data_IF_456199609673
#
_entry.id   IF_456199609673
#
_cell.length_a   1.000
_cell.length_b   1.000
_cell.length_c   1.000
_cell.angle_alpha   90.00
_cell.angle_beta   90.00
_cell.angle_gamma   90.00
#
_symmetry.space_group_name_H-M   'P 1'
#
loop_
_entity.id
_entity.type
_entity.pdbx_description
1 polymer ?
#
# COMPACT_ATOMS: atom_id res chain seq x y z
N UNK A 1 -18.30 -9.88 -4.94
CA UNK A 1 -17.53 -9.47 -5.59
C UNK A 1 -15.96 -8.67 -5.11
N UNK A 2 -15.38 -9.48 -5.28
CA UNK A 2 -14.08 -8.51 -4.93
C UNK A 2 -13.37 -7.09 -6.01
N UNK A 3 -13.54 -6.18 -4.74
CA UNK A 3 -12.76 -4.91 -5.72
C UNK A 3 -11.93 -4.33 -4.64
N UNK A 4 -10.99 -3.97 -6.02
CA UNK A 4 -9.53 -3.62 -5.56
C UNK A 4 -9.16 -2.29 -5.47
N UNK A 5 -9.66 -1.17 -4.76
CA UNK A 5 -9.59 0.07 -4.69
C UNK A 5 -8.55 0.52 -4.23
N UNK A 6 -7.40 1.47 -5.09
CA UNK A 6 -6.28 1.99 -5.26
C UNK A 6 -6.38 3.56 -5.48
N UNK A 7 -5.23 4.07 -5.30
CA UNK A 7 -5.27 5.78 -5.79
C UNK A 7 -5.07 6.38 -7.02
N UNK A 8 -6.09 7.03 -7.87
CA UNK A 8 -5.62 7.07 -9.15
C UNK A 8 -4.30 7.10 -9.91
N UNK A 9 -3.84 6.48 -10.56
CA UNK A 9 -2.45 6.30 -11.12
C UNK A 9 -2.36 7.60 -11.78
N UNK A 10 -0.95 8.29 -11.66
CA UNK A 10 -0.55 9.49 -12.31
C UNK A 10 -0.13 9.09 -13.89
N UNK A 11 0.64 7.55 -13.66
CA UNK A 11 1.54 6.90 -14.81
C UNK A 11 0.74 5.41 -15.09
N UNK A 12 1.72 4.70 -14.88
CA UNK A 12 1.56 3.47 -15.31
C UNK A 12 0.46 2.10 -14.15
N UNK A 13 -0.40 1.77 -14.87
CA UNK A 13 -1.09 0.81 -13.86
C UNK A 13 -0.68 -0.88 -14.20
N UNK A 14 0.49 -0.95 -15.07
CA UNK A 14 -0.04 -2.56 -15.82
C UNK A 14 0.01 -3.25 -14.69
N UNK A 15 1.12 -3.24 -13.86
CA UNK A 15 1.46 -4.52 -12.58
C UNK A 15 0.56 -4.78 -11.83
N UNK A 16 -0.69 -3.71 -11.52
CA UNK A 16 -1.79 -3.66 -10.81
C UNK A 16 -2.33 -5.07 -11.61
N UNK A 17 -2.83 -4.58 -12.64
CA UNK A 17 -3.54 -5.29 -13.95
C UNK A 17 -3.56 -6.70 -13.91
N UNK A 18 -1.95 -6.68 -14.10
CA UNK A 18 -1.28 -8.19 -13.99
C UNK A 18 -1.57 -8.98 -11.94
N UNK A 19 -1.56 -8.48 -11.30
CA UNK A 19 -2.00 -8.51 -10.32
C UNK A 19 -2.89 -8.95 -10.08
N UNK A 20 -4.32 -8.03 -10.75
CA UNK A 20 -5.66 -8.17 -10.34
C UNK A 20 -6.47 -9.66 -11.36
N UNK A 21 -5.56 -9.98 -12.73
CA UNK A 21 -5.76 -10.79 -13.20
C UNK A 21 -6.55 -12.24 -12.52
N UNK A 22 -5.20 -12.22 -11.49
CA UNK A 22 -4.95 -13.73 -11.08
C UNK A 22 -6.51 -13.59 -10.23
N UNK A 23 -7.08 -12.90 -9.93
CA UNK A 23 -8.39 -13.15 -9.43
C UNK A 23 -9.94 -13.20 -10.38
N UNK A 24 -10.27 -13.75 -9.79
CA UNK A 24 -11.61 -14.26 -11.34
C UNK A 24 -12.65 -13.06 -10.48
N UNK A 25 -13.20 -12.17 -11.77
CA UNK A 25 -14.02 -11.37 -11.22
C UNK A 25 -13.80 -10.06 -10.37
N UNK A 26 -12.82 -10.14 -10.03
CA UNK A 26 -11.93 -8.48 -9.22
C UNK A 26 -12.08 -7.66 -10.48
N UNK A 27 -12.55 -6.24 -9.49
CA UNK A 27 -12.66 -5.65 -10.22
C UNK A 27 -11.74 -4.12 -9.64
N UNK A 28 -10.93 -3.59 -10.49
CA UNK A 28 -9.98 -2.69 -10.13
C UNK A 28 -10.87 -1.12 -10.33
N UNK A 29 -10.97 -0.48 -9.04
CA UNK A 29 -11.47 0.96 -8.96
C UNK A 29 -10.61 1.78 -8.42
N UNK A 30 -10.75 3.11 -9.07
CA UNK A 30 -9.91 4.20 -8.27
C UNK A 30 -10.67 4.65 -7.73
N UNK A 31 -9.73 5.24 -6.31
CA UNK A 31 -10.49 6.27 -5.29
C UNK A 31 -11.57 7.06 -5.93
N UNK A 32 -10.95 7.90 -6.84
CA UNK A 32 -12.25 9.07 -7.46
C UNK A 32 -13.41 8.00 -8.05
N UNK A 33 -13.06 6.97 -8.70
CA UNK A 33 -14.53 6.23 -9.01
C UNK A 33 -15.20 5.75 -7.88
N UNK A 34 -15.12 5.52 -6.72
CA UNK A 34 -15.47 4.68 -5.23
C UNK A 34 -16.47 4.83 -5.33
N UNK A 35 -16.90 6.28 -5.20
CA UNK A 35 -18.36 6.74 -4.96
C UNK A 35 -19.68 7.10 -5.84
N UNK A 36 -19.31 6.05 -6.81
CA UNK A 36 -20.28 5.14 -7.94
C UNK A 36 -20.39 4.00 -7.66
N UNK A 37 -19.94 2.96 -6.94
CA UNK A 37 -20.04 1.88 -6.80
C UNK A 37 -21.18 1.36 -5.57
N UNK A 38 -21.55 0.38 -6.72
CA UNK A 38 -22.80 -0.52 -5.74
C UNK A 38 -22.43 -1.73 -4.99
N UNK A 39 -22.44 -1.23 -3.95
CA UNK A 39 -21.85 -2.27 -3.21
C UNK A 39 -23.14 -3.02 -2.64
N UNK A 40 -22.80 -4.61 -2.47
CA UNK A 40 -23.80 -5.13 -1.69
C UNK A 40 -23.28 -6.27 -0.49
N UNK A 41 -23.97 -7.32 0.08
CA UNK A 41 -23.39 -7.76 0.99
C UNK A 41 -22.83 -8.64 0.54
N UNK A 42 -22.34 -9.51 -0.45
CA UNK A 42 -21.56 -10.58 -0.73
C UNK A 42 -20.47 -9.83 -1.16
N UNK A 43 -20.02 -8.41 -1.02
CA UNK A 43 -18.52 -7.78 -1.46
C UNK A 43 -18.04 -8.01 -0.59
N UNK A 44 -16.62 -7.81 -1.23
CA UNK A 44 -15.36 -7.46 -0.48
C UNK A 44 -14.87 -6.23 -0.87
N UNK A 45 -13.96 -5.29 -0.41
CA UNK A 45 -13.59 -4.24 -0.73
C UNK A 45 -11.94 -4.45 -0.01
N UNK A 46 -11.02 -4.56 -0.87
CA UNK A 46 -9.62 -4.41 -0.72
C UNK A 46 -9.15 -2.77 -0.73
N UNK A 47 -8.53 -2.17 -0.19
CA UNK A 47 -8.11 -1.04 0.15
C UNK A 47 -6.47 -1.28 -0.54
N UNK A 48 -5.71 -1.02 -1.86
CA UNK A 48 -4.37 -1.70 -1.94
C UNK A 48 -3.42 0.04 -1.57
N UNK A 49 -3.95 0.09 -0.31
CA UNK A 49 -3.32 1.41 -0.41
C UNK A 49 -2.25 0.99 1.38
N UNK A 50 -0.94 1.20 1.78
CA UNK A 50 0.15 0.85 2.49
C UNK A 50 -0.68 1.70 4.20
N UNK A 51 -1.44 2.41 3.99
CA UNK A 51 -1.76 3.01 5.18
C UNK A 51 -3.00 3.77 5.10
N UNK A 52 -3.85 3.74 6.38
CA UNK A 52 -5.21 4.89 6.48
C UNK A 52 -4.97 6.34 6.11
N UNK A 53 -5.87 7.09 6.42
CA UNK A 53 -6.01 8.60 6.52
C UNK A 53 -7.25 8.50 5.62
N UNK A 54 -8.03 9.80 5.07
CA UNK A 54 -9.38 10.35 5.13
C UNK A 54 -9.87 9.25 3.47
N UNK A 55 -9.12 9.41 2.91
CA UNK A 55 -9.60 8.31 1.39
C UNK A 55 -10.03 6.97 1.94
N UNK A 56 -9.05 6.38 2.71
CA UNK A 56 -9.62 4.98 3.50
C UNK A 56 -10.31 5.16 4.39
N UNK A 57 -10.47 5.85 5.27
CA UNK A 57 -11.37 5.69 5.97
C UNK A 57 -12.94 6.08 5.47
N UNK A 58 -13.22 6.86 5.03
CA UNK A 58 -14.01 7.24 3.54
C UNK A 58 -15.08 5.81 3.40
N UNK A 59 -13.86 5.55 2.62
CA UNK A 59 -14.33 4.54 1.50
C UNK A 59 -14.61 3.16 2.26
N UNK A 60 -13.87 2.85 3.33
CA UNK A 60 -13.88 1.78 4.39
C UNK A 60 -15.21 2.14 4.78
N UNK A 61 -15.69 3.24 5.49
CA UNK A 61 -17.01 3.58 6.35
C UNK A 61 -18.26 3.06 5.25
N UNK A 62 -18.37 3.74 3.84
CA UNK A 62 -18.82 3.40 2.72
C UNK A 62 -19.21 2.15 2.88
N UNK A 63 -18.31 1.12 2.06
CA UNK A 63 -18.36 -0.03 2.17
C UNK A 63 -19.12 -1.04 3.45
N UNK A 64 -18.66 -0.32 4.39
CA UNK A 64 -19.01 -1.14 5.36
C UNK A 64 -20.89 -1.01 5.85
N UNK A 65 -21.56 0.57 5.59
CA UNK A 65 -22.42 1.12 5.49
C UNK A 65 -23.59 0.19 4.51
N UNK A 66 -22.93 -0.08 3.20
CA UNK A 66 -23.53 -0.88 2.33
C UNK A 66 -23.57 -2.56 2.35
N UNK A 67 -23.06 -3.26 3.67
CA UNK A 67 -23.03 -4.40 3.54
C UNK A 67 -21.69 -5.26 3.90
N UNK A 68 -21.17 -4.28 3.06
CA UNK A 68 -19.51 -5.34 2.56
C UNK A 68 -18.99 -6.62 3.54
N UNK A 69 -19.29 -7.75 2.69
CA UNK A 69 -18.74 -8.82 3.88
C UNK A 69 -17.06 -8.93 4.47
N UNK A 70 -16.41 -8.00 3.42
CA UNK A 70 -15.29 -7.61 4.15
C UNK A 70 -14.79 -6.60 3.91
N UNK A 71 -14.06 -5.42 4.01
CA UNK A 71 -13.49 -4.27 4.31
C UNK A 71 -11.92 -4.28 4.98
N UNK A 72 -11.04 -3.78 4.05
CA UNK A 72 -9.61 -3.81 5.21
C UNK A 72 -8.16 -3.34 3.89
N UNK A 73 -7.61 -2.54 4.30
CA UNK A 73 -6.17 -2.30 3.63
C UNK A 73 -5.10 -3.58 3.43
N UNK A 74 -4.07 -2.95 3.03
CA UNK A 74 -2.55 -3.83 2.89
C UNK A 74 -2.31 -3.96 4.40
N UNK A 75 -1.88 -4.77 4.78
CA UNK A 75 -1.49 -4.87 6.02
C UNK A 75 -0.19 -4.30 6.21
N UNK A 76 0.20 -3.47 7.41
CA UNK A 76 1.17 -2.59 7.55
C UNK A 76 2.50 -3.35 7.98
N UNK A 77 2.44 -4.94 8.47
CA UNK A 77 3.57 -6.01 8.35
C UNK A 77 3.69 -6.72 7.42
N UNK A 78 2.84 -6.92 6.21
CA UNK A 78 3.04 -7.21 4.59
C UNK A 78 3.88 -5.96 4.44
N UNK A 79 3.33 -4.89 4.29
CA UNK A 79 4.22 -3.70 3.59
C UNK A 79 5.63 -3.66 4.37
N UNK A 80 6.08 -3.87 5.89
CA UNK A 80 7.46 -4.22 6.34
C UNK A 80 8.13 -5.07 6.14
N UNK A 81 7.44 -5.95 5.60
CA UNK A 81 8.23 -7.52 4.88
C UNK A 81 8.79 -7.01 4.10
N UNK A 82 7.70 -6.91 2.98
CA UNK A 82 8.15 -6.36 1.38
C UNK A 82 8.98 -5.47 1.36
N UNK A 83 9.35 -4.69 2.24
CA UNK A 83 10.39 -2.94 2.00
C UNK A 83 11.23 -3.87 2.88
N UNK A 84 11.66 -4.63 3.87
CA UNK A 84 12.72 -5.09 4.28
C UNK A 84 12.95 -5.94 3.51
N UNK A 85 13.07 -6.75 2.75
CA UNK A 85 13.37 -7.70 1.34
C UNK A 85 14.11 -6.84 0.91
N UNK A 86 13.34 -5.88 0.18
CA UNK A 86 14.18 -4.95 -0.88
C UNK A 86 14.89 -4.45 -0.21
N UNK A 87 15.43 -3.96 0.78
CA UNK A 87 16.13 -3.16 1.44
C UNK A 87 17.22 -4.05 2.07
N UNK A 88 17.21 -5.65 2.45
CA UNK A 88 17.93 -6.46 1.88
C UNK A 88 19.05 -6.92 1.12
N UNK A 89 17.91 -7.30 -0.06
CA UNK A 89 18.57 -7.23 -1.36
C UNK A 89 19.16 -6.47 -1.96
N UNK A 90 19.21 -4.50 -1.71
CA UNK A 90 19.98 -3.58 -2.26
C UNK A 90 21.31 -3.61 -1.29
N UNK A 91 21.35 -4.39 -0.36
CA UNK A 91 22.33 -4.30 1.20
C UNK A 91 22.42 -2.97 1.54
N UNK A 92 20.96 -2.76 2.05
CA UNK A 92 20.52 -1.23 2.87
C UNK A 92 20.33 -1.61 4.45
N UNK A 93 20.95 -0.83 4.93
CA UNK A 93 21.02 -1.34 6.96
C UNK A 93 20.01 0.13 6.90
N UNK A 94 20.03 1.15 6.84
CA UNK A 94 18.81 1.98 7.37
C UNK A 94 18.11 1.93 6.09
N UNK A 95 16.42 2.07 6.58
CA UNK A 95 15.51 3.05 5.17
C UNK A 95 14.68 4.20 5.81
N UNK A 96 14.66 4.87 5.09
CA UNK A 96 13.84 6.31 5.18
C UNK A 96 12.52 5.54 4.61
N UNK A 97 11.54 5.91 4.95
CA UNK A 97 9.96 5.72 4.64
C UNK A 97 9.40 6.67 3.93
N UNK A 98 9.23 7.22 2.84
CA UNK A 98 8.78 8.06 2.10
C UNK A 98 6.90 8.55 1.74
N UNK A 99 6.51 9.42 2.72
CA UNK A 99 5.05 9.22 2.61
C UNK A 99 4.90 10.75 2.36
N UNK A 100 3.41 11.22 1.80
CA UNK A 100 2.64 12.49 2.10
C UNK A 100 1.81 12.18 3.75
N UNK A 101 2.29 13.38 4.43
CA UNK A 101 1.06 13.42 5.92
C UNK A 101 -0.34 13.79 5.35
N UNK A 102 -1.54 12.89 5.28
CA UNK A 102 -2.47 12.97 4.93
C UNK A 102 -3.49 13.92 5.65
N UNK A 103 -4.64 15.19 4.43
CA UNK A 103 -4.97 16.29 5.25
C UNK A 103 -6.24 15.61 6.48
N UNK A 104 -7.01 14.70 6.74
CA UNK A 104 -7.58 14.23 7.30
C UNK A 104 -6.87 13.27 7.83
N UNK A 105 -7.63 12.36 9.32
CA UNK A 105 -7.08 12.01 10.06
C UNK A 105 -5.67 11.34 9.82
N UNK A 106 -4.46 11.93 10.62
CA UNK A 106 -3.57 11.95 9.91
C UNK A 106 -2.95 11.25 11.31
N UNK A 107 -3.43 10.94 12.41
CA UNK A 107 -2.63 10.17 13.68
C UNK A 107 -2.82 8.93 13.15
N UNK A 108 -4.04 8.16 12.66
CA UNK A 108 -4.71 6.74 12.07
C UNK A 108 -3.49 6.36 10.79
N UNK A 109 -3.08 7.58 9.74
CA UNK A 109 -1.82 7.02 8.77
C UNK A 109 -0.52 7.19 9.86
N UNK A 110 0.06 8.00 10.73
CA UNK A 110 1.36 7.90 11.68
C UNK A 110 1.18 6.84 12.63
N UNK A 111 -0.12 5.82 12.88
CA UNK A 111 -0.02 5.08 13.39
C UNK A 111 0.31 3.96 12.43
N UNK A 112 0.23 3.67 11.60
CA UNK A 112 0.06 2.74 10.48
C UNK A 112 1.94 2.87 9.94
N UNK A 113 2.45 4.34 9.64
CA UNK A 113 3.39 4.36 9.70
C UNK A 113 4.66 3.60 10.89
N UNK A 114 4.37 3.91 11.87
CA UNK A 114 4.58 3.89 12.78
C UNK A 114 5.03 2.03 13.25
N UNK A 115 3.89 1.06 12.82
CA UNK A 115 3.73 -0.17 13.02
C UNK A 115 4.81 -0.19 11.98
N UNK A 116 4.31 -0.26 10.61
CA UNK A 116 5.47 -0.59 9.93
C UNK A 116 7.20 0.08 9.96
N UNK A 117 7.32 1.21 10.60
CA UNK A 117 8.93 1.56 11.29
C UNK A 117 8.90 0.41 12.44
N UNK A 118 7.99 -0.32 13.18
CA UNK A 118 8.30 -1.06 14.22
C UNK A 118 8.87 -2.09 13.85
N UNK A 119 8.57 -2.63 12.81
CA UNK A 119 8.67 -4.19 12.04
C UNK A 119 10.01 -3.71 11.22
N UNK A 120 10.24 -2.85 10.44
CA UNK A 120 11.48 -2.89 10.29
C UNK A 120 12.30 -2.85 11.30
N UNK A 121 12.84 -2.59 11.54
CA UNK A 121 13.47 -2.27 12.99
C UNK A 121 13.69 -3.75 14.27
N UNK A 122 12.67 -4.46 13.90
CA UNK A 122 12.69 -5.57 14.74
C UNK A 122 13.27 -6.81 13.56
N UNK A 123 13.20 -5.91 12.76
CA UNK A 123 14.09 -7.09 10.98
C UNK A 123 15.65 -6.63 11.42
N UNK A 124 15.74 -5.71 11.80
CA UNK A 124 17.52 -5.22 12.16
C UNK A 124 17.56 -4.27 11.22
N UNK A 125 16.66 -3.20 10.71
CA UNK A 125 17.28 -2.10 9.73
C UNK A 125 16.42 -0.71 10.57
N UNK A 126 18.00 0.33 10.55
CA UNK A 126 17.67 1.81 11.13
C UNK A 126 16.47 2.25 10.55
N UNK A 127 15.49 2.75 10.85
CA UNK A 127 14.15 3.29 10.68
C UNK A 127 14.49 4.87 11.31
N UNK A 128 14.85 5.71 9.24
CA UNK A 128 15.21 7.24 9.66
C UNK A 128 14.07 8.20 9.17
N UNK A 129 13.27 8.66 10.11
CA UNK A 129 12.01 9.29 9.59
C UNK A 129 12.38 10.80 9.26
N UNK A 130 13.48 11.38 9.50
CA UNK A 130 13.66 12.55 8.17
C UNK A 130 15.63 12.43 7.90
N UNK A 131 16.11 13.01 7.19
CA UNK A 131 17.74 13.23 6.98
C UNK A 131 17.42 11.88 5.81
N UNK A 132 19.05 11.54 5.64
CA UNK A 132 19.18 10.23 4.65
C UNK A 132 19.24 9.11 4.75
N UNK A 133 18.97 7.82 4.19
CA UNK A 133 19.43 6.74 5.04
C UNK A 133 20.21 5.93 4.20
N UNK A 134 20.58 4.35 3.77
CA UNK A 134 21.04 3.83 2.38
C UNK A 134 19.76 3.66 1.70
N UNK A 135 18.28 3.24 2.21
CA UNK A 135 17.33 3.08 1.24
C UNK A 135 16.36 4.36 1.77
N UNK A 136 15.76 4.73 0.50
CA UNK A 136 14.22 5.50 0.60
C UNK A 136 12.91 4.32 0.02
N UNK A 137 12.06 4.09 0.91
CA UNK A 137 11.15 3.27 0.54
C UNK A 137 9.93 4.16 -0.13
N UNK A 138 9.50 4.58 -0.82
CA UNK A 138 8.19 5.26 -1.09
C UNK A 138 6.98 4.38 -0.71
N UNK A 139 6.12 4.99 0.58
CA UNK A 139 4.67 4.39 0.50
C UNK A 139 4.01 4.35 -0.42
N UNK A 140 3.83 3.95 -1.17
CA UNK A 140 2.43 4.11 -3.00
C UNK A 140 2.95 3.36 -3.30
N UNK A 141 1.46 2.65 -3.92
CA UNK A 141 1.35 1.12 -4.84
C UNK A 141 1.96 1.41 -5.87
N UNK A 142 1.39 2.72 -6.84
CA UNK A 142 1.63 2.66 -8.25
C UNK A 142 2.88 4.00 -8.34
N UNK A 143 3.30 3.57 -9.20
CA UNK A 143 3.92 4.65 -9.74
C UNK A 143 3.61 6.54 -9.85
N UNK A 144 4.02 7.44 -9.80
CA UNK A 144 3.17 8.62 -9.14
C UNK A 144 4.79 9.59 -8.74
N UNK A 145 3.45 10.96 -7.93
CA UNK A 145 4.23 12.06 -7.71
C UNK A 145 4.99 11.54 -6.09
N UNK A 146 4.16 10.70 -4.90
CA UNK A 146 5.07 10.49 -3.93
C UNK A 146 6.62 9.24 -4.60
N UNK A 147 6.38 8.32 -5.53
CA UNK A 147 7.74 7.96 -5.78
C UNK A 147 8.68 8.63 -6.27
N UNK A 148 7.96 9.89 -7.26
CA UNK A 148 8.91 10.50 -7.71
C UNK A 148 9.65 11.30 -6.99
N UNK A 149 9.09 11.81 -6.14
CA UNK A 149 10.16 12.97 -5.10
C UNK A 149 10.66 11.81 -4.04
N UNK A 150 10.34 10.51 -4.42
CA UNK A 150 11.11 9.53 -2.90
C UNK A 150 12.43 9.19 -3.68
N UNK A 151 12.43 9.23 -5.30
CA UNK A 151 13.29 9.06 -5.93
C UNK A 151 14.44 10.20 -5.81
N UNK A 152 14.34 11.21 -6.45
CA UNK A 152 14.61 12.69 -6.03
C UNK A 152 15.05 12.69 -4.61
N UNK A 153 14.67 12.21 -4.01
CA UNK A 153 15.13 12.23 -2.24
C UNK A 153 16.49 11.60 -2.08
N UNK A 154 16.22 10.16 -3.12
CA UNK A 154 17.39 9.43 -2.85
C UNK A 154 18.63 9.79 -3.16
N UNK A 155 18.36 10.81 -4.91
CA UNK A 155 19.50 10.81 -5.52
C UNK A 155 20.36 12.20 -4.40
N UNK A 156 19.19 13.06 -3.72
CA UNK A 156 19.81 14.07 -3.28
C UNK A 156 20.47 13.73 -1.97
N UNK A 157 20.31 12.15 -1.51
CA UNK A 157 21.39 11.96 -0.33
C UNK A 157 22.23 10.85 -0.80
N UNK A 158 22.30 10.49 -2.12
CA UNK A 158 23.40 9.25 -2.72
C UNK A 158 22.59 7.60 -2.13
N UNK A 159 20.91 8.01 -1.67
CA UNK A 159 21.02 6.52 -1.22
C UNK A 159 20.02 5.54 -2.31
N UNK A 160 20.03 4.76 -2.46
CA UNK A 160 19.19 3.59 -3.04
C UNK A 160 17.19 4.05 -2.49
N UNK A 161 16.45 4.01 -4.25
CA UNK A 161 15.13 4.42 -4.22
C UNK A 161 14.88 2.75 -4.01
N UNK A 162 14.10 2.43 -3.53
CA UNK A 162 13.59 0.52 -2.78
C UNK A 162 12.27 0.47 -4.05
N UNK A 163 11.45 1.27 -5.00
CA UNK A 163 10.90 1.11 -5.96
C UNK A 163 9.06 1.35 -5.00
N UNK A 164 8.27 0.76 -6.00
CA UNK A 164 6.69 1.09 -5.31
C UNK A 164 6.63 0.03 -4.72
N UNK A 165 5.35 -0.10 -4.34
CA UNK A 165 4.73 -1.30 -3.76
C UNK A 165 4.48 -2.99 -4.66
N UNK A 166 3.55 -2.17 -5.71
CA UNK A 166 3.42 -2.93 -6.80
C UNK A 166 4.57 -3.81 -7.32
N UNK A 167 5.71 -3.37 -7.28
CA UNK A 167 7.05 -3.27 -7.27
C UNK A 167 7.82 -4.72 -6.62
N UNK A 168 7.92 -4.29 -5.05
CA UNK A 168 8.55 -4.83 -4.29
C UNK A 168 7.83 -6.04 -3.40
N UNK A 169 6.17 -5.93 -3.71
CA UNK A 169 5.23 -6.22 -2.29
C UNK A 169 4.36 -7.24 -3.41
N UNK A 170 4.65 -7.36 -4.75
CA UNK A 170 3.24 -7.71 -5.41
C UNK A 170 2.99 -9.45 -5.40
N UNK A 171 4.17 -10.30 -4.52
CA UNK A 171 3.59 -11.49 -4.46
C UNK A 171 3.10 -11.42 -2.98
N UNK A 172 3.43 -10.80 -2.04
CA UNK A 172 2.60 -10.22 -1.08
C UNK A 172 1.77 -10.55 -0.52
N UNK A 173 1.05 -9.04 -1.31
CA UNK A 173 -0.15 -8.87 -1.47
C UNK A 173 -1.05 -9.33 -2.25
N UNK A 174 -0.65 -10.13 -3.55
CA UNK A 174 -0.83 -11.34 -4.04
C UNK A 174 -1.66 -12.23 -3.37
N UNK A 175 -0.61 -13.05 -2.64
CA UNK A 175 -1.14 -14.22 -1.27
C UNK A 175 -1.99 -13.14 -0.53
N UNK A 176 -2.39 -12.02 0.33
CA UNK A 176 -3.00 -11.79 1.31
C UNK A 176 -4.14 -11.66 0.26
N UNK A 177 -4.12 -10.83 -0.81
CA UNK A 177 -5.71 -11.12 -2.00
C UNK A 177 -6.01 -11.97 -1.86
N UNK A 178 -5.39 -13.42 -1.63
CA UNK A 178 -5.63 -15.08 -2.09
C UNK A 178 -6.66 -15.35 -0.82
N UNK A 179 -5.89 -15.17 0.65
CA UNK A 179 -6.59 -15.36 1.38
C UNK A 179 -7.64 -14.76 2.13
N UNK A 180 -8.02 -12.98 1.50
CA UNK A 180 -9.18 -12.87 1.43
C UNK A 180 -9.71 -13.27 0.69
N UNK A 181 -9.68 -13.39 -0.18
CA UNK A 181 -10.84 -14.40 -1.50
C UNK A 181 -11.13 -15.77 -0.94
N UNK A 182 -10.29 -16.77 -0.47
CA UNK A 182 -10.77 -17.71 0.18
C UNK A 182 -11.60 -17.75 1.22
N UNK A 183 -11.35 -16.76 2.22
CA UNK A 183 -12.39 -16.62 3.30
C UNK A 183 -13.37 -15.80 3.21
N UNK A 184 -13.66 -15.57 1.92
CA UNK A 184 -15.21 -15.09 1.06
C UNK A 184 -15.53 -16.45 0.38
N UNK A 185 -15.14 -17.44 0.01
CA UNK A 185 -16.01 -18.59 -0.60
C UNK A 185 -16.14 -18.26 -2.44
N UNK A 186 -15.20 -17.42 -3.33
CA UNK A 186 -14.65 -16.85 -4.14
C UNK A 186 -13.59 -18.21 -4.67
#
# INVERSE_FOLDING_TARGET
MLYLVYHDPGGDDSKLKELAAHFRGAALVKVSEVGSLRLGSGDAVALLMPMGGGHAREIMAAAASAGARWVGHIPTELTAAAIARAAREAGCTSVRLYFWPAKRHLEEQLDDVGRIAAVLTLQGLNVVMDGCADCIAPLALLPGRIASEAEEAAKACGSRALGTLAEVAALEISEWLKEVARGLNI
#
